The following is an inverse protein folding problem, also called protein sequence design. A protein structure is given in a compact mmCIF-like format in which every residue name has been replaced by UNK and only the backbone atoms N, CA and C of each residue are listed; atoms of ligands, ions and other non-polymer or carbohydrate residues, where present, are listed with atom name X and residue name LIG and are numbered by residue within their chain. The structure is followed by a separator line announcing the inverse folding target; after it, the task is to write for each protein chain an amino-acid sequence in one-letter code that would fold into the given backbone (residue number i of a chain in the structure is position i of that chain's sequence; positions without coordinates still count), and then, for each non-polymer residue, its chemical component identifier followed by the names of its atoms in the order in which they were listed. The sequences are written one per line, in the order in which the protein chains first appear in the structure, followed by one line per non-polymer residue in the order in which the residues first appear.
data_IF_164046561484
#
_entry.id   IF_164046561484
#
_cell.length_a   1.000
_cell.length_b   1.000
_cell.length_c   1.000
_cell.angle_alpha   90.00
_cell.angle_beta   90.00
_cell.angle_gamma   90.00
#
_symmetry.space_group_name_H-M   'P 1'
#
loop_
_entity.id
_entity.type
_entity.pdbx_description
1 polymer ?
#
# COMPACT_ATOMS: atom_id res chain seq x y z
N UNK A 1 -8.29 3.97 -16.05
CA UNK A 1 -8.91 4.90 -15.10
C UNK A 1 -7.74 4.90 -14.29
N UNK A 2 -7.12 5.72 -13.46
CA UNK A 2 -6.32 6.22 -12.23
C UNK A 2 -6.98 6.34 -11.39
N UNK A 3 -7.42 5.80 -10.43
CA UNK A 3 -7.49 6.19 -9.02
C UNK A 3 -7.31 6.98 -8.24
N UNK A 4 -7.80 7.63 -7.27
CA UNK A 4 -7.16 8.64 -6.96
C UNK A 4 -6.59 8.36 -5.18
N UNK A 5 -5.90 9.02 -4.63
CA UNK A 5 -5.35 8.06 -3.43
C UNK A 5 -5.00 8.88 -2.72
N UNK A 6 -5.54 8.39 -1.59
CA UNK A 6 -6.14 8.46 -0.43
C UNK A 6 -5.06 8.25 0.63
N UNK A 7 -4.83 8.58 1.97
CA UNK A 7 -4.08 8.07 2.80
C UNK A 7 -4.51 8.73 4.20
N UNK A 8 -4.61 7.44 4.96
CA UNK A 8 -4.96 7.98 6.62
C UNK A 8 -3.56 8.51 7.23
N UNK A 9 -3.92 9.00 8.19
CA UNK A 9 -2.80 9.72 9.15
C UNK A 9 -2.22 8.58 9.33
N UNK A 10 -2.49 7.67 10.39
CA UNK A 10 -1.37 6.76 10.71
C UNK A 10 -0.94 6.05 9.45
N UNK A 11 -1.26 5.88 8.24
CA UNK A 11 -0.19 5.60 7.00
C UNK A 11 0.88 6.85 7.32
N UNK A 12 0.86 7.80 7.30
CA UNK A 12 1.64 9.22 6.65
C UNK A 12 2.56 9.45 8.12
N UNK A 13 2.21 8.65 9.32
CA UNK A 13 3.06 8.58 9.98
C UNK A 13 3.81 7.76 9.95
N UNK A 14 3.43 6.29 9.95
CA UNK A 14 4.17 5.41 9.55
C UNK A 14 5.25 5.40 9.11
N UNK A 15 5.07 5.98 7.29
CA UNK A 15 5.72 5.94 6.77
C UNK A 15 7.08 7.22 6.68
N UNK A 16 6.73 8.18 7.51
CA UNK A 16 7.65 8.98 7.86
C UNK A 16 8.60 8.36 8.81
N UNK A 17 7.68 8.04 10.22
CA UNK A 17 9.21 7.13 10.44
C UNK A 17 10.03 6.34 9.53
N UNK A 18 9.37 5.29 8.83
CA UNK A 18 10.05 4.53 8.03
C UNK A 18 11.11 5.22 7.27
N UNK A 19 10.87 6.01 6.68
CA UNK A 19 11.47 7.05 5.73
C UNK A 19 13.41 7.19 6.61
N UNK A 20 13.09 7.39 7.88
CA UNK A 20 14.13 7.65 8.68
C UNK A 20 15.24 7.15 8.77
N UNK A 21 14.74 5.36 8.86
CA UNK A 21 15.31 3.94 8.73
C UNK A 21 15.95 3.59 6.84
N UNK A 22 14.83 3.67 6.19
CA UNK A 22 15.15 3.51 4.79
C UNK A 22 14.39 4.97 4.15
N UNK A 23 15.63 5.60 3.85
CA UNK A 23 15.53 6.72 2.69
C UNK A 23 15.35 6.47 1.21
N UNK A 24 15.48 5.23 0.28
CA UNK A 24 14.78 4.43 -0.46
C UNK A 24 13.60 4.10 -0.37
N UNK A 25 12.97 4.19 0.98
CA UNK A 25 11.25 3.77 0.79
C UNK A 25 10.20 4.07 -0.32
N UNK A 26 10.47 5.43 -0.88
CA UNK A 26 9.35 5.98 -1.87
C UNK A 26 9.83 5.18 -3.56
N UNK A 27 11.07 4.85 -3.44
CA UNK A 27 11.26 4.81 -4.85
C UNK A 27 10.69 3.12 -4.67
N UNK A 28 10.47 2.36 -3.49
CA UNK A 28 10.18 0.92 -3.65
C UNK A 28 8.79 1.29 -3.78
N UNK A 29 8.32 2.26 -3.03
CA UNK A 29 6.87 1.97 -2.54
C UNK A 29 5.79 2.61 -4.13
N UNK A 30 6.74 3.63 -4.49
CA UNK A 30 6.08 4.69 -5.57
C UNK A 30 5.27 3.86 -6.86
N UNK A 31 6.31 2.31 -7.20
CA UNK A 31 5.54 1.88 -7.94
C UNK A 31 4.27 0.82 -7.89
N UNK A 32 4.26 0.22 -6.73
CA UNK A 32 3.33 -0.56 -6.39
C UNK A 32 2.26 0.23 -6.27
N UNK A 33 2.08 1.31 -5.56
CA UNK A 33 1.34 2.15 -5.60
C UNK A 33 0.51 2.77 -7.06
N UNK A 34 1.88 2.85 -7.53
CA UNK A 34 0.90 3.03 -8.84
C UNK A 34 0.30 2.03 -10.37
N UNK A 35 0.80 0.57 -9.79
CA UNK A 35 0.16 0.04 -9.98
C UNK A 35 -0.99 -0.28 -9.75
N UNK A 36 -1.32 -0.18 -8.26
CA UNK A 36 -3.02 -0.33 -7.71
C UNK A 36 -3.68 0.77 -8.28
N UNK A 37 -2.84 2.09 -8.41
CA UNK A 37 -3.67 2.72 -8.58
C UNK A 37 -4.42 2.94 -10.47
N UNK A 38 -3.89 2.33 -11.33
CA UNK A 38 -4.34 2.26 -12.27
C UNK A 38 -4.68 0.66 -12.42
N UNK A 39 -5.05 -0.27 -11.41
CA UNK A 39 -5.22 -1.73 -11.35
C UNK A 39 -4.30 -2.46 -12.28
N UNK A 40 -3.14 -2.64 -12.01
CA UNK A 40 -2.32 -3.25 -13.23
C UNK A 40 -2.52 -4.53 -11.88
N UNK A 41 -1.99 -5.89 -12.73
CA UNK A 41 -1.65 -6.99 -11.42
C UNK A 41 -0.18 -6.61 -10.70
N UNK A 42 0.04 -6.74 -9.41
CA UNK A 42 1.24 -7.11 -8.57
C UNK A 42 2.17 -7.62 -9.06
N UNK A 43 3.64 -7.72 -8.91
CA UNK A 43 4.52 -9.31 -9.11
C UNK A 43 4.10 -10.24 -7.60
N UNK A 44 3.91 -11.46 -8.21
CA UNK A 44 3.59 -12.24 -6.73
C UNK A 44 4.83 -12.48 -5.79
N UNK A 45 6.08 -11.64 -6.08
CA UNK A 45 6.97 -11.02 -4.73
C UNK A 45 6.32 -10.31 -4.21
N UNK A 46 5.10 -9.71 -4.17
CA UNK A 46 4.52 -8.41 -3.32
C UNK A 46 3.55 -9.33 -2.63
N UNK A 47 3.32 -10.61 -2.82
CA UNK A 47 1.78 -11.81 -2.00
C UNK A 47 1.10 -10.89 -1.43
N UNK A 48 0.19 -10.29 -2.85
CA UNK A 48 -0.81 -9.24 -2.18
C UNK A 48 -1.72 -10.28 -2.06
N UNK A 49 -2.84 -10.00 -1.18
CA UNK A 49 -3.50 -10.56 -0.47
C UNK A 49 -4.50 -10.01 0.43
N UNK A 50 -6.25 -10.40 0.53
CA UNK A 50 -6.88 -10.02 1.26
C UNK A 50 -7.74 -10.53 2.52
N UNK A 51 -7.56 -9.43 3.56
CA UNK A 51 -7.69 -9.59 4.96
C UNK A 51 -9.07 -9.97 5.73
N UNK A 52 -8.71 -10.46 6.67
CA UNK A 52 -10.35 -11.21 7.10
C UNK A 52 -10.33 -10.17 8.55
N UNK A 53 -11.41 -10.47 9.37
CA UNK A 53 -11.75 -10.02 10.40
C UNK A 53 -12.08 -8.34 10.71
N UNK A 54 -11.66 -7.49 11.38
CA UNK A 54 -12.03 -5.72 11.61
C UNK A 54 -10.93 -5.36 10.12
N UNK A 55 -10.19 -6.03 9.37
CA UNK A 55 -9.77 -5.38 8.30
C UNK A 55 -10.19 -6.02 7.06
N UNK A 56 -11.58 -6.81 7.06
CA UNK A 56 -12.33 -7.00 6.01
C UNK A 56 -12.23 -5.81 4.65
N UNK A 57 -12.30 -6.43 3.41
CA UNK A 57 -12.39 -5.26 2.58
C UNK A 57 -11.16 -4.73 2.21
N UNK A 58 -10.03 -4.60 3.44
CA UNK A 58 -8.74 -4.39 3.18
C UNK A 58 -7.84 -5.41 2.36
N UNK A 59 -6.52 -5.31 1.96
CA UNK A 59 -5.70 -6.39 1.29
C UNK A 59 -4.25 -5.63 1.85
N UNK A 60 -3.53 -6.58 1.92
CA UNK A 60 -2.05 -5.74 2.32
C UNK A 60 -1.39 -6.83 0.57
N UNK A 61 0.22 -5.69 1.05
CA UNK A 61 1.01 -6.69 0.19
C UNK A 61 2.43 -6.33 0.64
N UNK A 62 3.74 -7.07 0.38
CA UNK A 62 4.74 -7.34 1.14
C UNK A 62 5.52 -6.07 0.13
N UNK A 63 5.95 -5.07 0.78
CA UNK A 63 6.89 -3.54 -0.14
C UNK A 63 7.98 -4.72 0.16
N UNK A 64 8.20 -5.20 1.66
CA UNK A 64 9.87 -5.95 1.56
C UNK A 64 9.36 -6.65 2.36
N UNK A 65 10.49 -8.07 2.90
CA UNK A 65 10.09 -9.00 4.11
C UNK A 65 10.04 -8.54 4.85
N UNK A 66 10.08 -7.60 5.90
CA UNK A 66 9.56 -7.15 6.98
C UNK A 66 8.40 -5.44 6.97
N UNK A 67 8.13 -5.59 6.11
CA UNK A 67 7.35 -4.01 5.77
C UNK A 67 5.43 -4.31 4.55
N UNK A 68 5.11 -4.39 5.07
CA UNK A 68 3.51 -4.68 4.80
C UNK A 68 3.33 -3.32 4.38
N UNK A 69 2.36 -3.05 3.63
CA UNK A 69 1.58 -1.60 2.88
C UNK A 69 -0.15 -2.34 3.28
N UNK A 70 -0.98 -2.38 4.17
CA UNK A 70 -2.48 -2.43 4.33
C UNK A 70 -3.34 -1.24 3.40
N UNK A 71 -4.13 -1.70 2.44
CA UNK A 71 -5.14 -0.74 1.15
C UNK A 71 -6.21 -1.30 0.89
N UNK A 72 -6.67 -0.67 0.47
CA UNK A 72 -8.66 -0.22 0.06
C UNK A 72 -8.27 -0.24 -1.16
N UNK A 73 -8.90 -0.93 -1.99
CA UNK A 73 -9.54 -0.23 -3.52
C UNK A 73 -10.69 -0.24 -3.59
N UNK A 74 -11.35 1.19 -4.00
CA UNK A 74 -12.90 1.35 -4.33
C UNK A 74 -12.86 1.98 -5.49
N UNK A 75 -13.93 2.21 -5.96
CA UNK A 75 -14.12 2.89 -7.86
C UNK A 75 -13.76 4.47 -7.37
N UNK A 76 -12.35 4.50 -8.15
CA UNK A 76 -12.30 5.94 -7.95
C UNK A 76 -11.17 6.15 -7.55
N UNK A 77 -10.64 5.23 -6.34
CA UNK A 77 -9.97 5.49 -4.74
C UNK A 77 -9.21 4.37 -4.69
N UNK A 78 -7.77 4.66 -3.95
CA UNK A 78 -7.25 3.73 -3.43
C UNK A 78 -6.55 4.26 -2.03
N UNK A 79 -7.11 3.54 -1.25
CA UNK A 79 -7.46 4.44 0.23
C UNK A 79 -6.09 3.32 0.80
N UNK A 80 -4.96 4.40 1.42
CA UNK A 80 -3.27 3.89 1.93
C UNK A 80 -3.54 3.78 3.55
N UNK A 81 -3.97 2.24 4.20
CA UNK A 81 -4.23 2.68 5.37
C UNK A 81 -3.32 2.48 6.74
N UNK A 82 -2.48 1.76 6.27
CA UNK A 82 -1.00 1.51 7.39
C UNK A 82 -0.19 0.91 6.54
N UNK A 83 1.04 0.77 6.82
CA UNK A 83 2.35 0.36 6.18
C UNK A 83 2.37 -1.33 6.60
#
# INVERSE_FOLDING_TARGET
MTRIIETATRFKRDYRRELKTDPKLQDKLTPVIELLATDAELPERLSDHPLQGDWKGFRDCHIKPDLLMIYAKSEGALSLARR
#
